data_IF_563930208442
#
_entry.id   IF_563930208442
#
_cell.length_a   1.000
_cell.length_b   1.000
_cell.length_c   1.000
_cell.angle_alpha   90.00
_cell.angle_beta   90.00
_cell.angle_gamma   90.00
#
_symmetry.space_group_name_H-M   'P 1'
#
loop_
_entity.id
_entity.type
_entity.pdbx_description
1 polymer ?
#
# COMPACT_ATOMS: atom_id res chain seq x y z
N UNK A 1 -5.66 -18.09 -5.24
CA UNK A 1 -5.33 -17.62 -6.28
C UNK A 1 -4.79 -16.12 -6.46
N UNK A 2 -5.62 -15.64 -7.06
CA UNK A 2 -5.94 -14.15 -7.41
C UNK A 2 -5.37 -13.20 -6.02
N UNK A 3 -6.17 -13.02 -4.97
CA UNK A 3 -6.19 -12.23 -4.29
C UNK A 3 -4.35 -12.14 -3.82
N UNK A 4 -3.83 -13.57 -3.70
CA UNK A 4 -2.32 -13.82 -3.09
C UNK A 4 -1.42 -13.06 -4.42
N UNK A 5 -1.89 -13.25 -5.57
CA UNK A 5 -1.02 -12.91 -6.54
C UNK A 5 -1.04 -10.95 -6.21
N UNK A 6 -1.72 -10.55 -6.58
CA UNK A 6 -2.46 -9.28 -6.46
C UNK A 6 -1.60 -8.44 -5.11
N UNK A 7 -1.84 -9.29 -3.92
CA UNK A 7 -1.00 -8.71 -2.97
C UNK A 7 0.85 -8.99 -2.95
N UNK A 8 1.41 -10.01 -3.40
CA UNK A 8 2.49 -10.05 -3.52
C UNK A 8 2.87 -9.20 -5.02
N UNK A 9 2.54 -8.94 -5.67
CA UNK A 9 2.31 -8.10 -7.22
C UNK A 9 2.57 -6.58 -6.12
N UNK A 10 1.69 -6.24 -5.18
CA UNK A 10 1.57 -5.09 -4.42
C UNK A 10 3.28 -4.90 -3.64
N UNK A 11 3.25 -5.64 -2.95
CA UNK A 11 4.37 -5.48 -2.59
C UNK A 11 5.54 -5.93 -3.08
N UNK A 12 5.99 -6.29 -4.28
CA UNK A 12 7.26 -6.47 -5.13
C UNK A 12 7.03 -4.76 -6.05
N UNK A 13 5.75 -4.37 -6.37
CA UNK A 13 5.59 -2.75 -6.79
C UNK A 13 6.34 -1.78 -5.45
N UNK A 14 5.94 -2.08 -4.68
CA UNK A 14 6.08 -0.94 -3.92
C UNK A 14 7.52 -0.87 -3.38
N UNK A 15 8.25 -1.94 -2.96
CA UNK A 15 9.70 -2.45 -3.41
C UNK A 15 10.26 -1.65 -4.69
N UNK A 16 9.98 -1.81 -6.01
CA UNK A 16 10.43 -1.39 -7.17
C UNK A 16 10.28 0.23 -6.78
N UNK A 17 9.00 0.67 -6.90
CA UNK A 17 8.67 2.53 -6.24
C UNK A 17 9.81 2.84 -5.43
N UNK A 18 9.98 2.70 -3.83
CA UNK A 18 10.43 2.76 -3.52
C UNK A 18 12.30 2.90 -3.65
N UNK A 19 12.96 1.93 -4.31
CA UNK A 19 13.81 1.28 -4.77
C UNK A 19 14.37 2.74 -5.59
N UNK A 20 13.70 3.17 -6.74
CA UNK A 20 13.64 3.95 -7.87
C UNK A 20 13.64 5.60 -7.04
N UNK A 21 12.82 5.95 -6.08
CA UNK A 21 12.85 6.90 -5.65
C UNK A 21 13.82 7.39 -4.73
N UNK A 22 14.78 5.90 -4.01
CA UNK A 22 15.63 6.50 -3.34
C UNK A 22 17.38 6.30 -4.58
N UNK A 23 17.09 6.03 -5.71
CA UNK A 23 17.80 5.79 -6.72
C UNK A 23 18.14 7.38 -7.51
N UNK A 24 16.92 8.11 -7.73
CA UNK A 24 16.47 8.99 -8.09
C UNK A 24 17.07 10.28 -7.30
N UNK A 25 16.71 10.17 -5.91
CA UNK A 25 17.16 11.41 -4.92
C UNK A 25 18.60 10.94 -5.02
N UNK A 26 19.44 9.82 -4.69
CA UNK A 26 20.78 10.14 -4.40
C UNK A 26 21.68 10.75 -5.94
N UNK A 27 20.96 10.67 -7.18
CA UNK A 27 21.17 10.67 -8.70
C UNK A 27 21.21 12.07 -8.56
N UNK A 28 20.09 13.02 -7.48
CA UNK A 28 19.90 14.55 -7.74
C UNK A 28 20.75 15.13 -6.96
N UNK A 29 21.34 14.58 -5.94
CA UNK A 29 22.20 14.76 -4.77
C UNK A 29 23.61 14.74 -6.05
N UNK A 30 23.71 14.07 -6.95
CA UNK A 30 25.40 14.27 -7.26
C UNK A 30 26.24 12.52 -6.99
N UNK A 31 24.96 11.41 -6.07
CA UNK A 31 25.61 10.59 -6.27
C UNK A 31 24.78 9.27 -7.08
N UNK A 32 25.76 8.41 -7.51
CA UNK A 32 25.37 7.44 -7.76
C UNK A 32 25.41 5.97 -7.18
N UNK A 33 24.32 5.88 -7.30
CA UNK A 33 23.34 4.94 -6.70
C UNK A 33 24.21 3.19 -7.09
N UNK A 34 25.27 3.07 -5.87
CA UNK A 34 25.73 1.87 -6.06
C UNK A 34 26.16 1.52 -4.88
N UNK A 35 26.08 -0.04 -4.28
CA UNK A 35 26.11 -0.91 -2.82
C UNK A 35 27.74 -0.57 -2.79
N UNK A 36 28.33 -0.74 -4.04
CA UNK A 36 29.83 -0.80 -3.05
C UNK A 36 29.94 0.53 -2.39
N UNK A 37 29.27 1.46 -2.85
CA UNK A 37 30.00 2.87 -2.25
C UNK A 37 29.31 3.14 -0.94
N UNK A 38 28.07 2.51 -0.68
CA UNK A 38 27.62 2.38 0.72
C UNK A 38 27.72 1.93 1.63
N UNK A 39 28.81 0.49 0.84
CA UNK A 39 29.25 -0.61 1.97
C UNK A 39 30.52 -0.53 2.56
N UNK A 40 31.85 -0.04 1.26
CA UNK A 40 32.47 0.02 1.91
C UNK A 40 33.42 1.54 1.87
N UNK A 41 33.21 2.09 3.10
CA UNK A 41 33.30 3.39 3.46
C UNK A 41 32.98 4.40 2.57
N UNK A 42 31.68 4.53 2.70
CA UNK A 42 30.71 5.81 1.83
C UNK A 42 30.68 6.97 2.23
N UNK A 43 31.54 8.07 2.14
CA UNK A 43 31.24 9.23 2.50
C UNK A 43 30.13 9.50 3.32
N UNK A 44 30.47 10.53 4.53
CA UNK A 44 29.36 10.78 5.23
C UNK A 44 28.06 11.43 4.01
N UNK A 45 28.26 12.14 3.40
CA UNK A 45 27.44 12.99 2.04
C UNK A 45 26.27 11.51 1.49
N UNK A 46 26.93 10.59 0.95
CA UNK A 46 26.70 9.54 0.44
C UNK A 46 25.26 8.58 1.26
N UNK A 47 25.49 8.46 2.56
CA UNK A 47 24.98 8.24 3.66
C UNK A 47 23.83 9.13 3.90
N UNK A 48 23.91 10.55 3.97
CA UNK A 48 22.94 11.30 3.69
C UNK A 48 22.40 11.51 2.87
N UNK A 49 22.44 11.06 1.53
CA UNK A 49 21.61 11.23 0.60
C UNK A 49 20.57 9.74 0.18
N UNK A 50 21.44 8.42 0.62
CA UNK A 50 20.69 7.21 1.05
C UNK A 50 19.16 7.58 1.87
N UNK A 51 19.70 7.69 2.81
CA UNK A 51 18.55 8.55 3.98
C UNK A 51 17.42 9.41 3.64
N UNK A 52 18.21 10.90 2.95
CA UNK A 52 17.28 11.69 2.25
C UNK A 52 16.31 11.12 0.88
N UNK A 53 16.69 9.86 0.44
CA UNK A 53 15.98 9.13 -0.26
C UNK A 53 14.99 8.13 0.47
N UNK A 54 15.13 7.65 1.75
CA UNK A 54 14.56 7.28 2.58
C UNK A 54 13.23 8.01 2.66
N UNK A 55 13.83 8.94 3.43
CA UNK A 55 12.75 9.93 4.28
C UNK A 55 12.06 10.42 2.95
N UNK A 56 11.99 10.83 1.71
CA UNK A 56 11.33 11.16 0.44
C UNK A 56 10.07 10.34 0.60
N UNK A 57 10.76 8.59 0.51
CA UNK A 57 10.10 7.37 -0.12
C UNK A 57 8.54 6.83 0.94
N UNK A 58 9.13 7.24 2.21
CA UNK A 58 8.32 7.09 3.44
C UNK A 58 6.91 8.16 3.47
N UNK A 59 7.90 9.77 3.35
CA UNK A 59 6.79 10.71 3.20
C UNK A 59 5.66 10.66 1.97
N UNK A 60 5.77 9.98 0.99
CA UNK A 60 5.24 9.82 0.00
C UNK A 60 4.29 8.68 -0.15
N UNK A 61 4.59 7.65 0.54
CA UNK A 61 3.70 6.90 1.20
C UNK A 61 3.28 6.67 2.40
N UNK A 62 3.41 7.68 3.14
CA UNK A 62 2.31 8.10 4.23
C UNK A 62 1.59 8.77 3.91
N UNK A 63 1.66 10.06 2.60
CA UNK A 63 0.86 10.77 2.06
C UNK A 63 -0.09 10.23 1.12
N UNK A 64 0.11 8.89 0.37
CA UNK A 64 -0.44 8.34 -0.36
C UNK A 64 -1.47 7.49 0.61
N UNK A 65 -1.05 6.86 1.98
CA UNK A 65 -2.45 6.64 3.14
C UNK A 65 -2.94 7.40 3.67
N UNK A 66 -2.59 8.17 4.15
CA UNK A 66 -3.51 9.34 4.80
C UNK A 66 -5.06 9.62 3.22
N UNK A 67 -4.46 9.72 1.89
CA UNK A 67 -5.13 10.52 0.72
C UNK A 67 -5.92 9.13 0.34
N UNK A 68 -5.80 8.20 0.70
CA UNK A 68 -6.41 6.81 0.09
C UNK A 68 -7.33 6.33 1.49
N UNK A 69 -7.32 6.77 2.95
CA UNK A 69 -8.11 7.10 4.14
C UNK A 69 -9.38 7.82 3.88
N UNK A 70 -8.86 9.10 3.01
CA UNK A 70 -9.60 10.22 3.18
C UNK A 70 -10.64 9.88 2.10
N UNK A 71 -10.03 9.13 0.99
CA UNK A 71 -11.01 8.50 0.05
C UNK A 71 -12.26 7.37 0.63
N UNK A 72 -11.89 6.56 1.41
CA UNK A 72 -12.52 5.70 2.14
C UNK A 72 -13.50 6.42 2.56
N UNK A 73 -13.21 7.01 3.46
CA UNK A 73 -14.31 7.73 3.91
C UNK A 73 -15.10 8.57 3.27
N UNK A 74 -14.68 8.94 2.08
CA UNK A 74 -16.04 10.14 1.61
C UNK A 74 -16.48 9.12 0.76
N UNK A 75 -16.29 7.72 0.19
CA UNK A 75 -17.08 6.80 -0.35
C UNK A 75 -17.78 5.81 0.40
N UNK A 76 -17.40 5.46 1.77
CA UNK A 76 -17.91 4.75 3.22
C UNK A 76 -19.73 4.98 3.11
N UNK A 77 -20.12 6.06 2.83
CA UNK A 77 -21.56 6.08 3.04
C UNK A 77 -22.26 5.11 2.32
N UNK A 78 -22.00 4.05 1.18
CA UNK A 78 -22.47 3.60 0.17
C UNK A 78 -22.64 2.03 0.46
N UNK A 79 -22.91 1.72 1.56
CA UNK A 79 -22.84 -0.11 1.63
C UNK A 79 -24.36 -0.43 1.97
N UNK A 80 -25.02 -0.62 0.98
CA UNK A 80 -26.59 -0.71 1.05
C UNK A 80 -26.59 -1.74 2.25
N UNK A 81 -27.54 -1.08 3.18
CA UNK A 81 -28.73 -1.82 4.05
C UNK A 81 -29.48 -2.87 2.98
N UNK A 82 -28.95 -4.77 3.51
CA UNK A 82 -29.61 -5.33 2.66
C UNK A 82 -31.35 -5.57 3.43
N UNK A 83 -31.77 -4.50 2.89
CA UNK A 83 -33.26 -4.30 2.71
C UNK A 83 -34.18 -5.81 2.21
N UNK A 84 -34.86 -6.42 3.18
CA UNK A 84 -35.86 -7.46 3.48
C UNK A 84 -35.53 -8.39 2.63
N UNK A 85 -35.50 -9.36 2.89
CA UNK A 85 -36.73 -10.53 2.85
C UNK A 85 -37.26 -11.11 4.38
N UNK A 86 -38.52 -10.06 4.51
CA UNK A 86 -39.51 -11.29 5.73
C UNK A 86 -40.50 -11.21 4.11
N UNK A 87 -40.94 -12.25 4.31
CA UNK A 87 -42.47 -12.67 4.39
C UNK A 87 -42.38 -14.14 3.05
N UNK A 88 -43.55 -14.57 3.82
CA UNK A 88 -43.49 -15.90 2.83
C UNK A 88 -42.76 -17.42 2.79
N UNK A 89 -43.13 -18.60 4.18
CA UNK A 89 -44.05 -19.45 4.00
C UNK A 89 -44.52 -19.89 5.42
N UNK A 90 -45.47 -19.21 5.62
CA UNK A 90 -46.29 -20.19 6.65
C UNK A 90 -47.16 -21.07 6.14
N UNK A 91 -46.77 -21.96 5.62
CA UNK A 91 -47.49 -23.56 5.28
C UNK A 91 -46.53 -24.52 4.83
N UNK A 92 -46.96 -25.18 6.17
CA UNK A 92 -47.95 -26.52 6.12
C UNK A 92 -47.50 -27.54 7.16
N UNK A 93 -48.45 -28.97 7.59
CA UNK A 93 -49.02 -28.69 8.36
C UNK A 93 -48.60 -29.69 9.68
N UNK A 94 -48.86 -29.51 10.85
CA UNK A 94 -48.60 -30.81 11.57
C UNK A 94 -49.28 -32.02 10.81
N UNK A 95 -48.11 -33.01 11.58
CA UNK A 95 -48.23 -34.32 11.12
C UNK A 95 -47.96 -35.13 12.10
N UNK A 96 -49.02 -35.38 12.89
CA UNK A 96 -48.76 -36.11 14.18
C UNK A 96 -47.98 -37.91 14.18
N UNK A 97 -47.46 -37.72 15.36
CA UNK A 97 -47.90 -39.09 15.87
C UNK A 97 -46.42 -40.06 15.62
#
# INVERSE_FOLDING_TARGET
>A
GFVNLIRNAGNITGIAVGTAIVTATMASLGFLPSLSAVSEVGGEEIITAFVAGLRITYKIMATLMVASMVLSFIRGGGQGTPANEPSAEATRPASTA
#
